data_IF_658535134832
#
_entry.id   IF_658535134832
#
_cell.length_a   1.000
_cell.length_b   1.000
_cell.length_c   1.000
_cell.angle_alpha   90.00
_cell.angle_beta   90.00
_cell.angle_gamma   90.00
#
_symmetry.space_group_name_H-M   'P 1'
#
loop_
_entity.id
_entity.type
_entity.pdbx_description
1 polymer ?
#
# COMPACT_ATOMS: atom_id res chain seq x y z
N UNK A 1 -25.49 11.70 -22.01
CA UNK A 1 -24.21 11.14 -22.25
C UNK A 1 -22.98 12.02 -22.04
N UNK A 2 -22.90 12.47 -21.13
CA UNK A 2 -22.26 13.71 -20.36
C UNK A 2 -21.73 13.19 -19.34
N UNK A 3 -21.82 12.32 -18.45
CA UNK A 3 -21.85 11.75 -16.89
C UNK A 3 -20.34 11.32 -17.22
N UNK A 4 -19.39 10.93 -17.75
CA UNK A 4 -17.66 10.50 -18.14
C UNK A 4 -16.52 11.22 -17.97
N UNK A 5 -16.96 12.83 -18.00
CA UNK A 5 -15.80 13.52 -18.77
C UNK A 5 -14.91 14.34 -16.92
N UNK A 6 -16.17 14.52 -15.85
CA UNK A 6 -15.92 15.17 -14.84
C UNK A 6 -14.91 13.89 -14.05
N UNK A 7 -15.97 12.63 -13.86
CA UNK A 7 -14.88 11.70 -12.84
C UNK A 7 -13.37 11.64 -13.34
N UNK A 8 -13.23 11.11 -14.29
CA UNK A 8 -12.08 11.60 -15.30
C UNK A 8 -10.88 12.62 -14.98
N UNK A 9 -11.54 14.06 -14.31
CA UNK A 9 -10.83 15.72 -14.37
C UNK A 9 -10.77 15.67 -13.21
N UNK A 10 -11.65 14.90 -12.18
CA UNK A 10 -11.57 15.34 -10.92
C UNK A 10 -10.48 14.44 -10.18
N UNK A 11 -10.21 13.24 -10.99
CA UNK A 11 -9.60 11.95 -10.48
C UNK A 11 -7.97 12.61 -11.12
N UNK A 12 -7.77 13.38 -12.09
CA UNK A 12 -6.35 13.81 -12.49
C UNK A 12 -6.13 14.76 -11.66
N UNK A 13 -7.00 15.70 -11.33
CA UNK A 13 -6.99 17.50 -10.84
C UNK A 13 -6.19 16.61 -8.79
N UNK A 14 -7.44 15.65 -8.48
CA UNK A 14 -6.62 15.27 -7.00
C UNK A 14 -5.62 14.02 -6.84
N UNK A 15 -5.14 13.63 -7.68
CA UNK A 15 -3.91 13.12 -8.05
C UNK A 15 -2.64 13.84 -7.99
N UNK A 16 -2.75 14.63 -8.89
CA UNK A 16 -2.10 15.96 -9.21
C UNK A 16 -1.85 17.34 -7.83
N UNK A 17 -2.75 17.30 -7.40
CA UNK A 17 -2.49 17.65 -6.13
C UNK A 17 -1.89 16.85 -5.09
N UNK A 18 -2.00 15.79 -4.75
CA UNK A 18 -1.60 15.19 -3.76
C UNK A 18 0.01 14.83 -4.21
N UNK A 19 0.82 16.10 -5.73
CA UNK A 19 2.28 15.00 -5.93
C UNK A 19 2.68 14.03 -5.94
N UNK A 20 1.64 12.82 -6.43
CA UNK A 20 1.72 11.69 -7.02
C UNK A 20 2.64 11.54 -8.33
N UNK A 21 4.13 10.97 -8.06
CA UNK A 21 4.92 10.61 -9.38
C UNK A 21 4.13 9.54 -10.87
N UNK A 22 3.86 10.35 -11.35
CA UNK A 22 3.32 9.56 -12.94
C UNK A 22 4.43 9.11 -13.23
N UNK A 23 3.99 7.38 -13.52
CA UNK A 23 5.49 6.78 -14.30
C UNK A 23 4.61 6.06 -15.40
N UNK A 24 5.17 6.52 -16.77
CA UNK A 24 4.87 5.71 -18.14
C UNK A 24 5.01 4.54 -18.23
N UNK A 25 4.50 3.76 -17.79
CA UNK A 25 4.58 2.16 -18.21
C UNK A 25 5.60 1.98 -19.49
N UNK A 26 5.02 2.67 -20.67
CA UNK A 26 5.31 2.26 -21.95
C UNK A 26 6.77 2.57 -22.57
N UNK A 27 7.18 3.17 -21.79
CA UNK A 27 8.49 3.87 -22.00
C UNK A 27 9.96 3.65 -20.80
N UNK A 28 11.32 2.66 -20.93
CA UNK A 28 12.13 2.77 -20.29
C UNK A 28 12.25 4.42 -19.96
N UNK A 29 13.42 4.81 -21.19
CA UNK A 29 13.86 6.18 -20.89
C UNK A 29 12.53 7.32 -19.63
N UNK A 30 11.59 6.91 -20.41
CA UNK A 30 10.40 7.62 -19.41
C UNK A 30 10.51 7.63 -17.65
N UNK A 31 10.45 6.29 -18.22
CA UNK A 31 10.39 5.96 -16.25
C UNK A 31 11.46 6.22 -15.78
N UNK A 32 12.71 6.26 -16.50
CA UNK A 32 13.98 6.53 -15.82
C UNK A 32 14.13 8.23 -15.54
N UNK A 33 13.43 9.26 -16.27
CA UNK A 33 13.44 10.54 -16.22
C UNK A 33 12.69 10.77 -14.73
N UNK A 34 11.65 9.91 -14.97
CA UNK A 34 10.76 10.07 -13.74
C UNK A 34 11.17 9.53 -13.00
N UNK A 35 11.87 8.67 -12.35
CA UNK A 35 12.64 8.43 -10.95
C UNK A 35 13.64 9.74 -11.05
N UNK A 36 14.47 10.20 -11.65
CA UNK A 36 15.59 11.30 -11.44
C UNK A 36 14.63 11.98 -10.96
N UNK A 37 13.49 12.88 -11.36
CA UNK A 37 12.52 13.60 -11.02
C UNK A 37 12.05 13.23 -9.63
N UNK A 38 11.69 11.90 -9.77
CA UNK A 38 10.84 12.01 -7.79
C UNK A 38 12.24 11.77 -7.17
N UNK A 39 13.19 11.44 -7.16
CA UNK A 39 14.42 11.71 -6.55
C UNK A 39 14.64 13.06 -5.81
N UNK A 40 14.80 13.97 -6.81
CA UNK A 40 15.25 15.16 -6.46
C UNK A 40 13.81 16.25 -5.96
N UNK A 41 12.44 15.40 -6.24
CA UNK A 41 11.57 16.21 -5.00
C UNK A 41 11.73 15.52 -3.88
N UNK A 42 11.46 14.06 -3.69
CA UNK A 42 11.98 13.47 -2.66
C UNK A 42 13.22 14.26 -1.41
N UNK A 43 14.02 14.85 -2.42
CA UNK A 43 15.48 15.50 -1.02
C UNK A 43 14.53 17.28 -1.10
N UNK A 44 14.08 17.54 -2.13
CA UNK A 44 13.78 19.52 -2.35
C UNK A 44 12.80 19.70 -1.16
N UNK A 45 11.80 18.68 -1.22
CA UNK A 45 10.57 18.68 -0.39
C UNK A 45 10.51 18.02 0.93
N UNK A 46 11.70 17.23 0.85
CA UNK A 46 11.45 15.94 2.07
C UNK A 46 10.86 15.11 2.13
N UNK A 47 9.91 14.83 1.22
CA UNK A 47 8.97 14.12 1.24
C UNK A 47 8.74 12.90 0.71
N UNK A 48 7.97 11.94 1.18
CA UNK A 48 8.21 10.45 1.03
C UNK A 48 7.33 10.10 -0.15
N UNK A 49 7.66 8.86 -0.22
CA UNK A 49 6.86 8.62 -1.52
C UNK A 49 6.74 6.90 -1.56
N UNK A 50 5.25 6.59 -1.44
CA UNK A 50 4.49 4.92 -1.03
C UNK A 50 4.72 4.65 -2.58
N UNK A 51 5.04 3.46 -2.63
CA UNK A 51 4.93 2.31 -3.86
C UNK A 51 4.69 1.00 -3.65
N UNK A 52 3.94 0.28 -4.04
CA UNK A 52 3.67 -0.95 -4.04
C UNK A 52 4.17 -1.93 -5.26
N UNK A 53 5.51 -2.83 -4.25
CA UNK A 53 6.59 -2.72 -5.08
C UNK A 53 6.13 -4.35 -6.47
N UNK A 54 5.06 -4.97 -5.87
CA UNK A 54 4.33 -5.87 -6.78
C UNK A 54 4.04 -5.11 -8.50
N UNK A 55 3.77 -4.11 -8.38
CA UNK A 55 3.24 -3.57 -9.48
C UNK A 55 1.76 -3.53 -10.16
N UNK A 56 1.22 -4.53 -9.47
CA UNK A 56 -0.33 -5.30 -9.36
C UNK A 56 -0.99 -5.79 -8.14
N UNK A 57 -2.00 -5.61 -8.27
CA UNK A 57 -2.74 -6.93 -7.06
C UNK A 57 -2.56 -8.31 -6.69
N UNK A 58 -2.11 -8.60 -5.73
CA UNK A 58 -2.13 -10.24 -5.79
C UNK A 58 -3.27 -10.58 -4.86
N UNK A 59 -4.12 -11.59 -5.64
CA UNK A 59 -5.27 -12.20 -4.83
C UNK A 59 -5.31 -13.68 -4.47
N UNK A 60 -3.71 -13.84 -3.83
CA UNK A 60 -3.50 -14.97 -3.35
C UNK A 60 -4.62 -14.76 -1.95
N UNK A 61 -4.91 -15.92 -1.43
CA UNK A 61 -5.85 -16.55 -0.61
C UNK A 61 -5.18 -17.09 0.74
N UNK A 62 -3.93 -17.19 0.64
CA UNK A 62 -3.10 -17.25 1.51
C UNK A 62 -2.08 -16.39 1.44
N UNK A 63 -0.71 -16.17 2.77
CA UNK A 63 -0.37 -15.25 3.41
C UNK A 63 1.34 -15.47 1.58
N UNK A 64 1.13 -14.91 0.64
CA UNK A 64 2.23 -14.88 -0.26
C UNK A 64 2.14 -13.72 -1.17
N UNK A 65 3.18 -13.43 -1.15
CA UNK A 65 3.58 -11.96 -2.43
C UNK A 65 4.02 -12.22 -4.17
N UNK A 66 3.87 -11.50 -4.80
CA UNK A 66 4.46 -11.34 -6.17
C UNK A 66 5.70 -11.30 -6.50
N UNK A 67 6.54 -11.40 -7.28
CA UNK A 67 8.11 -10.83 -7.12
C UNK A 67 8.08 -9.47 -7.68
N UNK A 68 8.88 -8.27 -6.74
CA UNK A 68 8.90 -7.11 -6.70
C UNK A 68 9.24 -6.91 -7.99
N UNK A 69 9.24 -6.12 -8.14
CA UNK A 69 10.05 -4.83 -9.60
C UNK A 69 10.34 -4.03 -9.24
N UNK A 70 11.95 -3.71 -9.84
CA UNK A 70 13.06 -3.38 -8.95
C UNK A 70 12.86 -1.51 -9.60
N UNK A 71 12.03 -1.61 -9.95
CA UNK A 71 11.79 0.20 -9.94
C UNK A 71 11.69 1.19 -8.47
N UNK A 72 11.43 0.77 -7.37
CA UNK A 72 11.10 1.04 -6.58
C UNK A 72 12.58 1.20 -5.99
N UNK A 73 13.20 0.09 -5.90
CA UNK A 73 14.55 -0.23 -5.12
C UNK A 73 15.17 0.91 -5.75
N UNK A 74 15.68 0.79 -7.26
CA UNK A 74 16.28 1.77 -7.99
C UNK A 74 16.11 3.09 -7.41
N UNK A 75 14.76 3.40 -7.29
CA UNK A 75 14.34 5.05 -6.65
C UNK A 75 15.03 5.00 -5.81
N UNK A 76 14.77 4.38 -4.31
CA UNK A 76 15.56 4.01 -3.11
C UNK A 76 17.17 4.50 -3.63
N UNK A 77 17.97 3.86 -3.92
CA UNK A 77 19.51 3.55 -4.11
C UNK A 77 19.64 4.96 -4.93
N UNK A 78 19.08 5.53 -5.74
CA UNK A 78 19.46 6.08 -6.54
C UNK A 78 19.44 8.02 -5.54
N UNK A 79 17.78 7.68 -4.54
CA UNK A 79 17.89 9.06 -3.88
C UNK A 79 18.39 8.99 -2.65
N UNK A 80 19.14 7.61 -3.02
CA UNK A 80 19.76 7.13 -1.08
C UNK A 80 18.84 7.40 0.20
N UNK A 81 17.86 7.45 -0.20
CA UNK A 81 16.99 7.01 1.16
C UNK A 81 16.25 5.98 1.63
N UNK A 82 16.43 5.83 2.55
CA UNK A 82 15.82 4.30 3.43
C UNK A 82 14.66 4.18 2.89
N UNK A 83 14.44 2.22 2.46
CA UNK A 83 13.41 2.05 2.52
C UNK A 83 12.65 1.38 3.76
N UNK A 84 11.07 1.77 3.76
CA UNK A 84 10.59 1.27 4.90
C UNK A 84 9.18 0.91 4.50
N UNK A 85 9.50 -0.87 4.97
CA UNK A 85 8.48 -1.95 4.44
C UNK A 85 7.35 -2.08 5.39
N UNK A 86 6.10 -1.58 4.46
CA UNK A 86 4.68 -1.59 5.40
C UNK A 86 4.22 -2.93 4.77
N UNK A 87 3.97 -4.02 5.79
CA UNK A 87 3.15 -5.17 5.42
C UNK A 87 1.40 -4.91 6.19
N UNK A 88 0.94 -5.58 5.25
CA UNK A 88 -0.63 -5.70 5.41
C UNK A 88 -0.93 -7.24 5.50
N UNK A 89 -1.45 -7.81 6.72
CA UNK A 89 -2.10 -9.10 6.73
C UNK A 89 -2.86 -9.46 5.45
N UNK A 90 -3.00 -11.31 5.13
CA UNK A 90 -3.62 -11.49 4.13
C UNK A 90 -5.18 -11.09 4.77
N UNK A 91 -6.22 -10.61 4.21
CA UNK A 91 -7.48 -9.94 4.59
C UNK A 91 -8.28 -10.22 3.47
N UNK A 92 -8.24 -11.82 3.18
CA UNK A 92 -9.04 -12.30 2.18
C UNK A 92 -10.34 -13.04 2.84
N UNK A 93 -10.40 -12.94 3.92
CA UNK A 93 -11.35 -13.28 4.73
C UNK A 93 -12.36 -12.34 4.84
N UNK A 94 -11.95 -11.25 4.76
CA UNK A 94 -12.50 -9.78 5.11
C UNK A 94 -13.08 -9.41 3.79
N UNK A 95 -11.75 -8.83 2.51
CA UNK A 95 -12.45 -8.10 1.35
C UNK A 95 -11.41 -9.63 0.66
N UNK A 96 -12.71 -10.45 -0.50
CA UNK A 96 -12.41 -11.02 -1.26
C UNK A 96 -13.46 -10.74 -2.68
N UNK A 97 -12.83 -10.36 -3.87
CA UNK A 97 -13.83 -9.56 -4.67
C UNK A 97 -13.79 -10.89 -5.44
N UNK A 98 -12.95 -11.72 -5.75
CA UNK A 98 -13.48 -12.88 -6.52
C UNK A 98 -14.46 -13.94 -5.44
N UNK A 99 -14.72 -13.99 -4.56
CA UNK A 99 -15.42 -14.70 -3.98
C UNK A 99 -17.06 -13.57 -3.62
N UNK A 100 -16.59 -12.70 -3.83
CA UNK A 100 -18.02 -11.74 -3.73
C UNK A 100 -18.11 -11.63 -2.03
N UNK A 101 -16.81 -11.15 -1.20
CA UNK A 101 -17.01 -11.41 0.08
C UNK A 101 -16.72 -10.18 0.45
N UNK A 102 -17.37 -9.99 1.39
CA UNK A 102 -16.98 -8.16 2.19
C UNK A 102 -17.31 -8.05 3.19
N UNK A 103 -16.93 -8.29 4.57
CA UNK A 103 -17.39 -8.65 5.96
C UNK A 103 -16.55 -7.24 6.44
N UNK A 104 -17.21 -7.01 7.81
CA UNK A 104 -16.57 -6.13 8.76
C UNK A 104 -15.51 -6.98 9.40
N UNK A 105 -14.37 -6.45 9.69
CA UNK A 105 -13.32 -7.09 10.35
C UNK A 105 -12.03 -6.00 10.34
N UNK A 106 -10.62 -6.55 11.40
CA UNK A 106 -9.80 -6.15 11.55
C UNK A 106 -8.36 -6.49 10.51
N UNK A 107 -8.10 -5.82 9.75
CA UNK A 107 -7.29 -5.80 9.13
C UNK A 107 -5.70 -5.95 9.82
N UNK A 108 -5.06 -6.41 10.75
CA UNK A 108 -3.32 -5.79 10.63
C UNK A 108 -2.57 -5.58 9.86
N UNK A 109 -1.71 -4.32 10.26
CA UNK A 109 -0.67 -4.07 9.12
C UNK A 109 0.55 -3.77 10.14
N UNK A 110 1.97 -3.69 9.82
CA UNK A 110 2.96 -3.82 10.35
C UNK A 110 4.11 -3.00 9.67
N UNK A 111 4.53 -1.87 10.23
CA UNK A 111 5.64 -1.46 10.13
C UNK A 111 7.07 -1.76 10.42
N UNK A 112 7.83 -2.49 9.27
CA UNK A 112 9.30 -2.83 9.45
C UNK A 112 10.16 -1.90 9.92
N UNK A 113 11.20 -2.30 10.48
CA UNK A 113 12.53 -1.65 10.36
C UNK A 113 12.99 -0.39 9.24
N UNK A 114 13.76 0.60 9.15
CA UNK A 114 13.92 1.11 7.80
C UNK A 114 15.25 0.39 7.70
N UNK A 115 15.17 -0.22 5.67
CA UNK A 115 16.38 -0.55 5.21
C UNK A 115 17.33 0.40 4.26
N UNK A 116 18.65 0.33 5.03
CA UNK A 116 19.18 1.76 4.34
C UNK A 116 20.18 1.10 3.18
N UNK A 117 19.86 2.45 2.39
CA UNK A 117 20.45 2.33 0.83
C UNK A 117 21.43 3.35 0.91
N UNK A 118 22.11 4.02 1.91
CA UNK A 118 23.09 4.79 1.96
C UNK A 118 24.15 4.06 1.35
N UNK A 119 24.92 4.31 0.47
CA UNK A 119 25.93 4.02 0.01
C UNK A 119 26.16 2.26 -1.07
N UNK A 120 24.59 2.62 -1.48
CA UNK A 120 24.36 1.29 -2.13
C UNK A 120 24.16 1.55 -3.57
N UNK A 121 25.05 1.06 -4.53
CA UNK A 121 24.83 1.07 -6.00
C UNK A 121 23.66 0.43 -6.59
N UNK A 122 23.97 0.70 -7.90
CA UNK A 122 23.13 0.17 -8.80
C UNK A 122 22.95 -1.51 -9.05
N UNK A 123 24.04 -2.27 -8.99
CA UNK A 123 24.32 -3.54 -8.87
C UNK A 123 23.76 -4.10 -7.73
N UNK A 124 23.76 -3.65 -6.25
CA UNK A 124 23.20 -3.98 -5.14
C UNK A 124 21.43 -4.30 -5.41
N UNK A 125 20.99 -3.60 -6.19
CA UNK A 125 19.40 -3.46 -6.34
C UNK A 125 19.16 -5.02 -6.35
N UNK A 126 19.32 -5.89 -7.12
CA UNK A 126 18.58 -7.18 -6.95
C UNK A 126 18.89 -8.14 -5.55
N UNK A 127 20.11 -8.04 -4.83
CA UNK A 127 20.17 -8.04 -3.56
C UNK A 127 19.32 -7.28 -2.80
N UNK A 128 18.92 -6.38 -2.65
CA UNK A 128 18.39 -5.75 -1.57
C UNK A 128 16.46 -6.11 -2.01
N UNK A 129 16.57 -5.98 -3.17
CA UNK A 129 14.75 -6.49 -3.53
C UNK A 129 14.70 -8.09 -2.91
N UNK A 130 15.35 -8.38 -2.98
CA UNK A 130 15.39 -10.25 -2.20
C UNK A 130 15.53 -9.92 -0.65
N UNK A 131 16.07 -9.25 -0.69
CA UNK A 131 16.07 -8.47 1.86
C UNK A 131 15.22 -8.03 1.65
N UNK A 132 14.71 -7.34 1.06
CA UNK A 132 13.15 -6.77 1.68
C UNK A 132 12.21 -7.54 1.49
N UNK A 133 11.89 -8.22 0.37
CA UNK A 133 11.07 -9.28 0.15
C UNK A 133 10.95 -10.24 1.41
N UNK A 134 12.30 -10.86 1.10
CA UNK A 134 12.43 -12.06 2.43
C UNK A 134 11.93 -11.61 3.43
N UNK A 135 11.89 -10.29 3.96
CA UNK A 135 11.66 -9.65 5.41
C UNK A 135 10.13 -9.51 5.71
N UNK A 136 9.53 -8.85 4.28
CA UNK A 136 7.92 -8.66 4.46
C UNK A 136 7.08 -9.81 4.30
N UNK A 137 7.76 -11.10 3.15
CA UNK A 137 7.48 -12.18 3.51
C UNK A 137 7.22 -12.77 4.97
N UNK A 138 8.24 -12.71 5.35
CA UNK A 138 8.19 -13.36 6.89
C UNK A 138 6.84 -12.77 7.82
N UNK A 139 7.30 -11.14 7.98
CA UNK A 139 6.73 -10.69 8.61
C UNK A 139 5.00 -10.72 8.35
N UNK A 140 4.57 -10.50 7.12
CA UNK A 140 3.19 -11.20 6.54
C UNK A 140 2.55 -12.33 6.83
N UNK A 141 3.67 -13.34 7.10
CA UNK A 141 3.19 -14.81 7.00
C UNK A 141 2.99 -14.56 8.31
N UNK A 142 3.65 -14.16 9.74
CA UNK A 142 3.38 -13.78 11.11
C UNK A 142 2.45 -13.34 11.46
N UNK A 143 2.15 -12.09 11.07
CA UNK A 143 0.83 -11.15 11.30
C UNK A 143 0.10 -12.08 10.60
N UNK A 144 -0.53 -12.76 9.55
CA UNK A 144 -1.54 -13.33 8.85
C UNK A 144 -2.09 -14.75 10.06
N UNK A 145 -1.15 -15.00 10.34
CA UNK A 145 -0.98 -16.13 11.23
C UNK A 145 -1.78 -16.05 12.77
N UNK A 146 -1.34 -14.76 13.32
CA UNK A 146 -1.80 -13.97 14.20
C UNK A 146 -3.38 -13.90 14.04
N UNK A 147 -3.82 -13.08 12.94
CA UNK A 147 -5.38 -12.67 12.70
C UNK A 147 -5.88 -13.42 12.79
N UNK A 148 -5.63 -14.93 12.00
CA UNK A 148 -5.90 -15.98 11.82
C UNK A 148 -6.73 -16.87 12.67
N UNK A 149 -5.96 -16.54 14.12
CA UNK A 149 -5.90 -17.31 15.57
C UNK A 149 -6.97 -16.53 16.57
N UNK A 150 -6.50 -15.43 16.61
CA UNK A 150 -7.27 -14.35 17.48
C UNK A 150 -8.73 -14.03 16.55
N UNK A 151 -8.98 -14.85 15.88
CA UNK A 151 -10.28 -14.39 15.28
C UNK A 151 -10.64 -13.43 14.96
N UNK A 152 -11.24 -12.31 13.89
CA UNK A 152 -11.54 -11.47 13.93
C UNK A 152 -12.58 -10.97 14.78
N UNK A 153 -12.47 -11.23 16.18
CA UNK A 153 -13.97 -10.78 16.95
C UNK A 153 -13.98 -9.07 16.56
N UNK A 154 -14.62 -8.86 16.30
CA UNK A 154 -15.45 -7.88 16.57
C UNK A 154 -15.72 -6.80 18.01
N UNK A 155 -14.92 -6.11 17.73
CA UNK A 155 -15.25 -5.52 19.69
C UNK A 155 -16.77 -5.42 19.51
N UNK A 156 -17.34 -5.18 20.64
CA UNK A 156 -18.88 -5.37 20.79
C UNK A 156 -19.72 -4.58 20.61
N UNK A 157 -18.58 -3.16 20.09
CA UNK A 157 -19.73 -1.98 19.87
C UNK A 157 -19.18 -2.58 18.33
N UNK A 158 -18.38 -2.98 17.47
CA UNK A 158 -18.42 -2.86 15.85
C UNK A 158 -19.45 -3.77 15.67
N UNK A 159 -19.69 -5.00 16.42
CA UNK A 159 -21.10 -6.25 16.59
C UNK A 159 -22.48 -5.17 16.50
N UNK A 160 -22.78 -4.11 16.58
CA UNK A 160 -23.44 -3.01 17.06
C UNK A 160 -23.74 -2.27 16.02
N UNK A 161 -22.52 -1.89 15.76
CA UNK A 161 -22.53 -0.95 14.12
C UNK A 161 -22.55 -1.80 13.23
N UNK A 162 -22.52 -3.12 13.00
CA UNK A 162 -22.88 -3.70 11.87
C UNK A 162 -23.96 -4.30 11.70
N UNK A 163 -24.81 -4.45 13.06
CA UNK A 163 -26.32 -4.86 13.73
C UNK A 163 -27.03 -3.68 13.00
N UNK A 164 -26.29 -2.61 12.93
CA UNK A 164 -27.74 -1.57 12.78
C UNK A 164 -27.36 -0.91 10.98
N UNK A 165 -26.15 -1.31 10.86
CA UNK A 165 -25.87 -1.16 9.41
C UNK A 165 -27.04 -1.98 8.27
N UNK A 166 -26.89 -3.14 8.57
CA UNK A 166 -27.67 -4.18 8.17
C UNK A 166 -29.18 -4.33 8.65
N UNK A 167 -29.40 -3.33 9.64
CA UNK A 167 -30.84 -2.87 9.77
C UNK A 167 -31.63 -1.89 9.45
N UNK A 168 -30.70 -0.97 8.57
CA UNK A 168 -31.29 -0.08 7.85
C UNK A 168 -31.20 1.47 8.69
N UNK A 169 -30.40 1.42 9.93
CA UNK A 169 -30.62 2.19 10.57
C UNK A 169 -29.64 3.41 10.38
N UNK A 170 -29.98 4.98 10.23
CA UNK A 170 -28.93 5.55 10.28
C UNK A 170 -28.20 5.87 11.15
N UNK A 171 -26.66 5.71 11.45
CA UNK A 171 -26.09 6.18 12.36
C UNK A 171 -26.09 7.54 11.75
N UNK A 172 -26.05 8.32 13.51
CA UNK A 172 -25.49 9.68 13.48
C UNK A 172 -24.18 9.70 14.44
N UNK A 173 -23.20 9.93 13.32
CA UNK A 173 -21.31 10.25 13.80
C UNK A 173 -21.64 11.57 14.60
N UNK A 174 -21.81 11.26 15.49
CA UNK A 174 -21.64 12.03 16.66
C UNK A 174 -20.58 12.57 17.43
N UNK A 175 -19.45 12.99 17.40
CA UNK A 175 -18.18 13.32 17.63
C UNK A 175 -17.25 14.25 17.28
N UNK A 176 -17.13 14.57 16.35
CA UNK A 176 -16.29 15.36 15.94
C UNK A 176 -15.71 16.47 16.89
N UNK A 177 -14.58 15.52 17.74
CA UNK A 177 -14.29 16.85 18.79
C UNK A 177 -12.90 18.06 17.68
N UNK A 178 -13.68 19.05 17.57
CA UNK A 178 -12.71 20.32 17.09
C UNK A 178 -11.56 19.95 17.94
N UNK A 179 -10.62 20.60 17.61
CA UNK A 179 -8.90 21.20 18.31
C UNK A 179 -8.33 21.97 17.02
#
# INVERSE_FOLDING_TARGET
MVEGWETELTRVYTVALSKTVFIERKSRSQAVAAFDAAAEQMHKHKQSVYIFPEGTRSYYDHPDMLPFKKGAFHLAVQAQVPIVPVVVANYSNVLDMRRKVFRAGTIPASVLQPIETKGKAKEDVDALVEEVRGVMLEELRRISAKAQREGVALKDHEKVNAKAVSSGVKLDVAGGREI
#
